data_IF_385309687751
#
_entry.id   IF_385309687751
#
_cell.length_a   1.000
_cell.length_b   1.000
_cell.length_c   1.000
_cell.angle_alpha   90.00
_cell.angle_beta   90.00
_cell.angle_gamma   90.00
#
_symmetry.space_group_name_H-M   'P 1'
#
loop_
_entity.id
_entity.type
_entity.pdbx_description
1 polymer ?
#
# COMPACT_ATOMS: atom_id res chain seq x y z
N UNK A 1 -49.83 -46.97 -81.66
CA UNK A 1 -49.60 -46.01 -81.98
C UNK A 1 -48.64 -45.10 -80.78
N UNK A 2 -48.19 -44.15 -81.55
CA UNK A 2 -46.99 -43.57 -80.39
C UNK A 2 -47.74 -42.84 -79.32
N UNK A 3 -47.15 -42.54 -78.28
CA UNK A 3 -46.15 -41.19 -77.86
C UNK A 3 -46.07 -41.32 -76.82
N UNK A 4 -44.79 -41.18 -76.18
CA UNK A 4 -43.52 -40.18 -75.23
C UNK A 4 -45.13 -39.41 -74.47
N UNK A 5 -44.61 -38.92 -73.24
CA UNK A 5 -43.43 -38.49 -72.35
C UNK A 5 -43.48 -38.55 -70.52
N UNK A 6 -42.40 -38.70 -69.91
CA UNK A 6 -42.02 -38.23 -68.85
C UNK A 6 -42.88 -38.00 -67.33
N UNK A 7 -42.19 -37.87 -66.24
CA UNK A 7 -42.25 -37.27 -64.81
C UNK A 7 -43.12 -38.22 -64.03
N UNK A 8 -42.48 -38.23 -62.75
CA UNK A 8 -41.64 -37.77 -62.07
C UNK A 8 -40.88 -38.49 -60.69
N UNK A 9 -39.90 -38.69 -60.71
CA UNK A 9 -38.72 -39.52 -59.49
C UNK A 9 -39.02 -38.70 -58.08
N UNK A 10 -39.87 -39.41 -57.11
CA UNK A 10 -39.27 -39.32 -55.61
C UNK A 10 -39.01 -40.92 -54.73
N UNK A 11 -37.60 -40.61 -54.84
CA UNK A 11 -37.11 -41.78 -53.99
C UNK A 11 -37.28 -41.88 -52.46
N UNK A 12 -37.98 -43.27 -52.17
CA UNK A 12 -38.31 -43.23 -50.68
C UNK A 12 -36.80 -43.53 -49.66
N UNK A 13 -36.83 -42.84 -48.73
CA UNK A 13 -35.62 -42.74 -47.54
C UNK A 13 -35.99 -43.56 -46.68
N UNK A 14 -36.26 -44.74 -46.19
CA UNK A 14 -36.31 -45.42 -45.05
C UNK A 14 -35.36 -44.70 -43.69
N UNK A 15 -35.80 -44.62 -42.87
CA UNK A 15 -35.91 -44.60 -41.58
C UNK A 15 -34.63 -43.65 -40.95
N UNK A 16 -34.86 -42.36 -40.49
CA UNK A 16 -33.80 -41.57 -39.93
C UNK A 16 -34.52 -41.84 -38.07
N UNK A 17 -33.12 -42.66 -37.47
CA UNK A 17 -33.54 -43.02 -36.49
C UNK A 17 -33.13 -41.41 -35.84
N UNK A 18 -33.57 -41.13 -34.82
CA UNK A 18 -33.47 -40.03 -34.41
C UNK A 18 -32.47 -40.31 -32.73
N UNK A 19 -31.21 -39.41 -33.47
CA UNK A 19 -30.07 -39.48 -32.39
C UNK A 19 -30.17 -38.28 -31.94
N UNK A 20 -31.22 -38.08 -31.42
CA UNK A 20 -31.35 -36.67 -30.51
C UNK A 20 -31.35 -36.59 -28.59
N UNK A 21 -31.63 -38.38 -28.12
CA UNK A 21 -31.72 -38.53 -26.93
C UNK A 21 -30.12 -38.78 -26.56
N UNK A 22 -29.36 -37.12 -26.57
CA UNK A 22 -28.45 -36.64 -25.83
C UNK A 22 -28.27 -37.53 -24.58
N UNK A 23 -27.20 -38.29 -23.59
CA UNK A 23 -27.32 -38.74 -22.68
C UNK A 23 -27.81 -37.98 -21.50
N UNK A 24 -28.92 -37.81 -20.72
CA UNK A 24 -29.60 -37.32 -20.02
C UNK A 24 -29.13 -36.97 -18.85
N UNK A 25 -28.20 -35.85 -18.72
CA UNK A 25 -27.41 -35.79 -17.36
C UNK A 25 -28.56 -36.10 -16.07
N UNK A 26 -28.08 -37.19 -15.75
CA UNK A 26 -28.93 -38.06 -14.44
C UNK A 26 -28.46 -36.46 -13.45
N UNK A 27 -29.38 -36.21 -12.79
CA UNK A 27 -29.01 -35.07 -11.35
C UNK A 27 -28.32 -35.91 -10.85
N UNK A 28 -26.76 -35.48 -10.23
CA UNK A 28 -26.04 -36.24 -9.30
C UNK A 28 -26.38 -36.09 -8.08
N UNK A 29 -27.85 -36.85 -7.58
CA UNK A 29 -28.04 -36.97 -6.41
C UNK A 29 -27.04 -37.62 -5.39
N UNK A 30 -25.76 -37.06 -4.63
CA UNK A 30 -25.36 -37.29 -3.20
C UNK A 30 -24.06 -36.02 -3.42
N UNK A 31 -23.02 -36.73 -2.75
CA UNK A 31 -21.86 -35.72 -2.08
C UNK A 31 -21.28 -34.91 -3.65
N UNK A 32 -21.29 -35.62 -4.83
CA UNK A 32 -21.05 -34.14 -6.14
C UNK A 32 -21.97 -33.32 -6.16
N UNK A 33 -23.54 -33.81 -5.67
CA UNK A 33 -24.08 -32.86 -6.62
C UNK A 33 -24.48 -31.42 -5.10
N UNK A 34 -23.96 -32.17 -4.30
CA UNK A 34 -23.95 -31.17 -3.00
C UNK A 34 -22.66 -30.37 -3.19
N UNK A 35 -21.64 -30.81 -3.98
CA UNK A 35 -20.08 -30.40 -4.11
C UNK A 35 -20.27 -29.37 -5.39
N UNK A 36 -21.03 -29.59 -6.14
CA UNK A 36 -20.94 -28.99 -7.42
C UNK A 36 -22.28 -27.80 -7.05
N UNK A 37 -22.79 -27.91 -6.38
CA UNK A 37 -23.95 -27.10 -5.97
C UNK A 37 -23.00 -25.90 -4.83
N UNK A 38 -22.21 -26.19 -3.96
CA UNK A 38 -21.21 -25.36 -3.22
C UNK A 38 -19.94 -25.14 -3.56
N UNK A 39 -19.58 -25.94 -4.86
CA UNK A 39 -18.12 -25.61 -5.71
C UNK A 39 -17.48 -24.69 -5.21
N UNK A 40 -17.95 -23.34 -4.93
CA UNK A 40 -17.05 -21.99 -4.66
C UNK A 40 -16.60 -22.21 -3.06
N UNK A 41 -17.23 -22.50 -2.42
CA UNK A 41 -16.76 -23.12 -0.83
C UNK A 41 -15.99 -24.59 -0.99
N UNK A 42 -16.51 -25.39 -1.52
CA UNK A 42 -15.31 -26.84 -1.60
C UNK A 42 -14.36 -26.72 -2.19
N UNK A 43 -13.53 -25.53 -3.02
CA UNK A 43 -12.73 -25.15 -3.99
C UNK A 43 -11.78 -24.35 -3.37
N UNK A 44 -12.16 -22.99 -3.16
CA UNK A 44 -11.87 -21.88 -1.39
C UNK A 44 -11.93 -22.14 -0.48
N UNK A 45 -12.55 -22.71 0.31
CA UNK A 45 -12.42 -22.79 1.69
C UNK A 45 -11.62 -23.26 1.76
N UNK A 46 -10.85 -24.11 1.83
CA UNK A 46 -9.54 -24.66 2.39
C UNK A 46 -8.41 -23.52 2.47
N UNK A 47 -8.54 -22.97 1.17
CA UNK A 47 -7.52 -21.84 1.12
C UNK A 47 -7.92 -20.84 1.99
N UNK A 48 -9.23 -20.26 2.10
CA UNK A 48 -9.57 -19.20 2.70
C UNK A 48 -9.45 -19.25 4.28
N UNK A 49 -9.46 -20.66 4.95
CA UNK A 49 -9.62 -21.07 6.39
C UNK A 49 -8.13 -20.83 6.55
N UNK A 50 -6.94 -21.35 5.88
CA UNK A 50 -5.47 -21.75 6.03
C UNK A 50 -5.36 -19.83 5.79
N UNK A 51 -5.43 -19.12 4.79
CA UNK A 51 -5.35 -17.91 5.09
C UNK A 51 -5.81 -17.37 5.98
N UNK A 52 -7.29 -17.03 6.94
CA UNK A 52 -7.44 -16.89 7.98
C UNK A 52 -6.90 -17.26 8.83
N UNK A 53 -6.56 -18.57 9.10
CA UNK A 53 -5.93 -19.13 10.44
C UNK A 53 -4.41 -18.20 10.06
N UNK A 54 -3.60 -18.39 9.37
CA UNK A 54 -2.42 -17.65 9.16
C UNK A 54 -2.35 -16.23 9.48
N UNK A 55 -3.29 -15.38 9.80
CA UNK A 55 -3.83 -13.94 9.51
C UNK A 55 -4.20 -13.38 11.06
N UNK A 56 -5.13 -14.19 11.67
CA UNK A 56 -6.23 -14.42 12.55
C UNK A 56 -4.91 -14.81 14.18
N UNK A 57 -4.35 -15.96 13.52
CA UNK A 57 -3.67 -16.54 15.21
C UNK A 57 -2.10 -15.62 15.12
N UNK A 58 -1.54 -14.45 14.76
CA UNK A 58 -0.78 -13.91 15.20
C UNK A 58 -1.09 -12.98 15.85
N UNK A 59 -2.14 -11.84 15.14
CA UNK A 59 -3.07 -11.41 16.11
C UNK A 59 -3.14 -11.60 16.96
N UNK A 60 -4.49 -12.53 17.06
CA UNK A 60 -4.99 -12.90 18.40
C UNK A 60 -3.79 -13.59 19.31
N UNK A 61 -2.54 -13.78 19.43
CA UNK A 61 -1.45 -14.03 20.28
C UNK A 61 -0.89 -12.72 20.59
N UNK A 62 -1.02 -11.87 19.41
CA UNK A 62 -0.06 -10.53 20.09
C UNK A 62 -1.15 -9.32 21.04
N UNK A 63 -2.93 -9.82 20.47
CA UNK A 63 -3.27 -9.29 21.83
C UNK A 63 -3.59 -10.04 22.75
N UNK A 64 -3.47 -11.54 23.34
CA UNK A 64 -3.26 -12.40 24.63
C UNK A 64 -1.82 -12.00 24.95
N UNK A 65 -0.64 -11.70 24.41
CA UNK A 65 0.55 -11.09 24.87
C UNK A 65 0.74 -10.27 25.35
N UNK A 66 0.24 -9.06 25.09
CA UNK A 66 -0.21 -7.66 25.72
C UNK A 66 -0.91 -7.30 26.55
N UNK A 67 -2.22 -8.37 26.83
CA UNK A 67 -2.43 -8.68 28.48
C UNK A 67 -1.79 -9.39 29.46
N UNK A 68 -0.09 -9.66 29.10
CA UNK A 68 0.35 -10.28 29.93
C UNK A 68 1.93 -9.55 30.16
N UNK A 69 2.23 -9.98 31.20
CA UNK A 69 3.93 -9.62 31.56
C UNK A 69 4.97 -10.27 30.65
N UNK A 70 4.92 -10.69 29.75
CA UNK A 70 5.57 -11.99 29.14
C UNK A 70 7.31 -10.89 28.75
N UNK A 71 8.14 -11.78 29.25
CA UNK A 71 9.44 -10.63 29.18
C UNK A 71 10.84 -11.88 29.25
N UNK A 72 11.67 -11.62 28.66
CA UNK A 72 12.96 -11.97 28.90
C UNK A 72 12.91 -13.25 27.81
N UNK A 73 12.60 -14.35 28.04
CA UNK A 73 12.50 -15.49 26.91
C UNK A 73 11.06 -15.79 26.74
N UNK A 74 11.79 -16.55 25.28
CA UNK A 74 10.07 -16.76 24.40
C UNK A 74 9.24 -17.99 25.41
N UNK A 75 10.23 -18.77 26.12
CA UNK A 75 9.80 -20.17 27.19
C UNK A 75 9.63 -19.34 28.13
N UNK A 76 9.59 -18.16 28.77
CA UNK A 76 9.44 -17.69 30.12
C UNK A 76 8.15 -17.98 30.44
N UNK A 77 7.54 -18.35 31.55
CA UNK A 77 5.83 -18.47 31.99
C UNK A 77 5.57 -17.17 31.99
N UNK A 78 4.23 -16.85 31.54
CA UNK A 78 3.97 -15.15 31.71
C UNK A 78 2.57 -15.10 32.70
N UNK A 79 2.49 -14.33 33.15
CA UNK A 79 0.87 -14.14 34.09
C UNK A 79 0.36 -13.24 33.46
N UNK A 80 -1.26 -13.20 33.44
CA UNK A 80 -2.08 -12.44 33.12
C UNK A 80 -2.28 -11.09 34.14
N UNK A 81 -1.94 -10.01 33.54
CA UNK A 81 -1.42 -8.78 34.28
C UNK A 81 -2.60 -8.06 33.69
N UNK A 82 -3.90 -8.16 32.92
CA UNK A 82 -4.94 -7.41 32.09
C UNK A 82 -4.28 -6.07 31.59
N UNK A 83 -4.59 -4.82 31.97
CA UNK A 83 -4.81 -3.78 30.85
C UNK A 83 -3.22 -2.98 31.41
N UNK A 84 -2.21 -3.12 32.73
CA UNK A 84 -1.60 -2.51 32.81
C UNK A 84 -0.38 -2.27 32.10
N UNK A 85 -0.13 -3.07 31.06
CA UNK A 85 0.64 -2.61 30.04
C UNK A 85 -0.08 -1.38 29.15
N UNK A 86 -0.75 -1.48 29.04
CA UNK A 86 -1.58 -0.50 28.16
C UNK A 86 -1.78 0.93 29.28
N UNK A 87 -1.69 0.91 31.04
CA UNK A 87 -1.75 2.05 31.59
C UNK A 87 -0.15 2.47 31.28
N UNK A 88 0.89 1.69 31.63
CA UNK A 88 1.79 1.56 31.22
C UNK A 88 2.62 2.39 29.91
N UNK A 89 1.86 2.27 28.64
CA UNK A 89 2.35 2.78 27.42
C UNK A 89 1.79 3.76 27.30
N UNK A 90 0.54 3.82 27.66
CA UNK A 90 -0.66 5.21 27.19
C UNK A 90 0.06 6.52 28.38
N UNK A 91 0.84 6.31 29.72
CA UNK A 91 1.60 7.28 30.56
C UNK A 91 2.71 7.67 30.47
N UNK A 92 3.88 6.69 29.33
CA UNK A 92 4.38 7.27 28.73
C UNK A 92 4.77 8.33 27.46
N UNK A 93 4.68 9.75 28.62
CA UNK A 93 5.21 10.69 28.09
C UNK A 93 6.65 11.07 27.11
N UNK A 94 7.80 9.93 27.36
CA UNK A 94 8.74 10.46 26.94
C UNK A 94 9.28 9.45 25.81
N UNK A 95 8.81 8.07 25.81
CA UNK A 95 9.10 7.08 24.26
C UNK A 95 7.80 7.22 23.10
N UNK A 96 6.68 6.59 23.75
CA UNK A 96 5.42 6.12 23.39
C UNK A 96 4.81 7.56 22.32
N UNK A 97 4.53 8.49 23.37
CA UNK A 97 3.81 9.55 22.60
C UNK A 97 4.59 10.49 21.29
N UNK A 98 5.76 10.94 21.77
CA UNK A 98 6.87 11.00 20.43
C UNK A 98 6.99 10.05 19.50
N UNK A 99 7.27 8.40 19.64
CA UNK A 99 7.38 7.86 18.39
C UNK A 99 5.80 7.73 18.19
N UNK A 100 4.24 8.07 18.46
CA UNK A 100 3.29 8.32 17.68
C UNK A 100 3.39 9.55 16.87
N UNK A 101 3.70 10.46 17.40
CA UNK A 101 4.11 11.83 16.42
C UNK A 101 5.23 11.66 15.45
N UNK A 102 6.10 11.16 15.86
CA UNK A 102 6.56 11.00 14.49
C UNK A 102 6.42 9.79 13.53
N UNK A 103 5.76 9.11 14.16
CA UNK A 103 5.04 8.20 12.94
C UNK A 103 4.13 8.96 12.12
N UNK A 104 3.16 9.57 12.62
CA UNK A 104 2.23 10.60 12.06
C UNK A 104 3.24 11.33 11.59
N UNK A 105 3.76 12.49 11.66
CA UNK A 105 4.47 13.35 11.08
C UNK A 105 4.98 12.65 9.75
N UNK A 106 6.25 11.80 9.67
CA UNK A 106 6.59 11.20 8.66
C UNK A 106 5.63 10.59 8.02
N UNK A 107 4.31 10.41 8.06
CA UNK A 107 3.06 9.58 7.27
C UNK A 107 2.69 10.62 6.40
N UNK A 108 2.47 11.99 7.33
CA UNK A 108 1.78 12.86 6.31
C UNK A 108 2.65 13.78 5.61
N UNK A 109 4.02 13.88 5.50
CA UNK A 109 5.05 14.66 5.21
C UNK A 109 5.22 13.64 3.73
N UNK A 110 5.53 12.95 3.98
CA UNK A 110 5.49 11.79 3.02
C UNK A 110 4.92 11.45 1.48
N UNK A 111 3.22 11.22 2.41
CA UNK A 111 2.24 11.20 1.68
C UNK A 111 1.78 12.35 1.11
N UNK A 112 1.46 13.64 1.82
CA UNK A 112 1.49 14.62 1.30
C UNK A 112 2.03 14.89 0.16
N UNK A 113 4.13 14.98 0.13
CA UNK A 113 4.63 15.45 -0.76
C UNK A 113 4.75 14.66 -1.72
N UNK A 114 4.65 13.29 -1.56
CA UNK A 114 4.43 12.47 -2.94
C UNK A 114 3.15 12.24 -3.82
N UNK A 115 2.19 12.86 -2.99
CA UNK A 115 0.89 12.96 -4.06
C UNK A 115 0.98 14.33 -4.67
N UNK A 116 1.86 15.49 -4.25
CA UNK A 116 1.87 16.33 -5.12
C UNK A 116 3.44 16.52 -6.11
N UNK A 117 4.05 15.67 -6.00
CA UNK A 117 5.07 15.51 -6.81
C UNK A 117 4.34 14.31 -7.51
N UNK A 118 3.86 13.20 -7.23
CA UNK A 118 3.24 12.07 -7.94
C UNK A 118 2.17 13.24 -9.13
N UNK A 119 1.22 13.83 -8.96
CA UNK A 119 0.52 14.47 -9.72
C UNK A 119 1.12 15.72 -10.67
N UNK A 120 2.42 16.10 -10.51
CA UNK A 120 2.65 17.26 -11.07
C UNK A 120 3.92 16.00 -12.34
N UNK A 121 4.40 15.48 -11.69
CA UNK A 121 4.85 14.50 -12.81
C UNK A 121 3.70 13.52 -13.58
N UNK A 122 2.26 13.15 -13.07
CA UNK A 122 2.05 12.27 -14.13
C UNK A 122 1.18 13.23 -15.16
N UNK A 123 0.68 14.81 -14.98
CA UNK A 123 0.54 15.63 -15.81
C UNK A 123 1.67 15.92 -16.82
N UNK A 124 2.90 15.84 -16.38
CA UNK A 124 3.70 15.94 -17.34
C UNK A 124 4.19 14.41 -18.20
N UNK A 125 4.17 13.56 -17.86
CA UNK A 125 3.68 12.55 -18.47
C UNK A 125 2.51 12.15 -19.01
N UNK A 126 1.29 13.14 -19.14
CA UNK A 126 0.45 12.37 -19.75
C UNK A 126 0.14 12.55 -21.09
N UNK A 127 0.83 13.73 -21.67
CA UNK A 127 1.26 13.97 -23.37
C UNK A 127 2.08 13.46 -23.65
N UNK A 128 1.99 12.76 -24.81
CA UNK A 128 3.18 12.14 -25.46
C UNK A 128 4.88 13.20 -25.43
N UNK A 129 5.94 12.84 -25.24
CA UNK A 129 6.80 13.84 -26.03
C UNK A 129 7.93 12.80 -26.53
N UNK A 130 9.08 13.37 -27.11
CA UNK A 130 10.11 13.03 -27.60
C UNK A 130 11.22 12.42 -26.44
N UNK A 131 11.85 11.07 -26.21
CA UNK A 131 11.75 10.39 -25.21
C UNK A 131 11.28 9.92 -23.64
N UNK A 132 9.99 10.03 -23.73
CA UNK A 132 9.56 9.87 -22.80
C UNK A 132 9.52 8.65 -22.44
N UNK A 133 10.00 7.38 -22.91
CA UNK A 133 10.19 6.01 -22.79
C UNK A 133 11.19 5.82 -21.51
N UNK A 134 12.13 7.06 -21.78
CA UNK A 134 13.16 7.10 -20.87
C UNK A 134 13.33 7.91 -19.96
N UNK A 135 12.67 8.69 -19.91
CA UNK A 135 12.00 9.76 -18.75
C UNK A 135 11.09 8.56 -17.49
N UNK A 136 10.34 7.76 -18.01
CA UNK A 136 9.35 6.81 -17.76
C UNK A 136 10.54 5.95 -16.93
N UNK A 137 11.58 5.56 -17.31
CA UNK A 137 12.53 4.44 -17.29
C UNK A 137 13.02 4.67 -15.31
N UNK A 138 13.56 5.87 -16.13
CA UNK A 138 14.12 7.06 -14.76
C UNK A 138 13.38 7.14 -13.66
N UNK A 139 12.09 6.95 -13.72
CA UNK A 139 11.47 8.11 -12.38
C UNK A 139 10.89 6.88 -11.73
N UNK A 140 10.73 5.74 -12.35
CA UNK A 140 10.16 4.02 -11.99
C UNK A 140 11.43 3.63 -11.28
N UNK A 141 13.08 3.90 -11.93
CA UNK A 141 13.77 2.68 -11.32
C UNK A 141 13.70 2.70 -9.75
N UNK A 142 13.53 3.77 -8.82
CA UNK A 142 13.30 3.97 -7.36
C UNK A 142 13.21 2.58 -6.64
N UNK A 143 11.50 2.64 -8.00
CA UNK A 143 10.53 1.49 -6.96
C UNK A 143 10.91 -0.33 -7.10
N UNK A 144 11.66 0.11 -8.07
CA UNK A 144 12.59 -1.50 -8.06
C UNK A 144 13.66 -2.11 -7.07
N UNK A 145 14.32 -0.99 -6.04
CA UNK A 145 15.30 -1.13 -5.36
C UNK A 145 14.43 -1.74 -3.84
N UNK A 146 15.30 -2.11 -3.07
CA UNK A 146 14.61 -2.87 -1.78
C UNK A 146 15.35 -1.53 -1.41
N UNK A 147 14.13 -1.29 0.17
CA UNK A 147 14.22 -0.15 1.31
C UNK A 147 15.19 -0.59 1.92
N UNK A 148 15.63 -1.46 2.71
CA UNK A 148 17.33 -2.05 2.87
C UNK A 148 18.59 -1.35 2.27
N UNK A 149 18.62 -1.95 1.12
CA UNK A 149 19.09 -1.02 0.06
C UNK A 149 19.38 0.07 -0.52
N UNK A 150 17.99 1.09 0.06
CA UNK A 150 17.82 2.01 -0.05
C UNK A 150 18.52 2.86 0.55
N UNK A 151 18.24 2.43 1.92
CA UNK A 151 18.40 2.75 3.34
C UNK A 151 20.08 2.98 3.30
N UNK A 152 21.07 2.38 3.17
CA UNK A 152 22.28 1.94 3.31
C UNK A 152 22.59 2.99 1.96
N UNK A 153 22.47 2.70 0.94
CA UNK A 153 22.96 3.75 -0.45
C UNK A 153 22.70 5.42 0.33
N UNK A 154 21.78 5.78 0.77
CA UNK A 154 21.45 7.01 1.31
C UNK A 154 22.25 7.46 2.10
N UNK A 155 22.53 6.37 3.44
CA UNK A 155 23.76 6.25 4.18
C UNK A 155 25.09 7.13 4.24
N UNK A 156 25.65 6.60 2.84
CA UNK A 156 26.82 6.38 2.16
C UNK A 156 26.47 8.34 1.41
N UNK A 157 25.30 8.19 1.28
CA UNK A 157 25.59 9.72 0.18
C UNK A 157 25.11 11.03 1.43
N UNK A 158 25.07 10.69 2.13
CA UNK A 158 24.71 11.99 3.72
C UNK A 158 25.64 11.31 4.94
N UNK A 159 26.14 10.60 4.28
CA UNK A 159 28.08 10.87 5.23
C UNK A 159 28.40 12.02 5.51
N UNK A 160 28.36 12.80 6.58
CA UNK A 160 29.00 14.27 6.84
C UNK A 160 30.18 14.54 6.13
N UNK A 161 31.24 13.62 5.92
CA UNK A 161 32.41 14.22 5.90
C UNK A 161 32.87 14.23 3.90
N UNK A 162 32.52 12.76 3.79
CA UNK A 162 32.90 12.66 2.17
C UNK A 162 31.57 12.29 1.80
N UNK A 163 30.54 12.37 2.08
CA UNK A 163 29.68 12.03 1.24
C UNK A 163 28.88 12.75 0.47
N UNK A 164 28.22 12.29 -0.85
CA UNK A 164 28.46 13.11 -2.19
C UNK A 164 27.36 14.41 -1.51
N UNK A 165 26.19 14.27 -0.85
CA UNK A 165 24.97 15.51 -0.41
C UNK A 165 26.11 16.28 0.47
N UNK A 166 27.33 16.51 1.12
CA UNK A 166 27.84 17.37 1.93
C UNK A 166 29.09 17.72 0.42
N UNK A 167 29.13 16.94 -0.14
CA UNK A 167 30.68 17.92 -1.41
C UNK A 167 29.52 18.64 -2.07
N UNK A 168 28.36 18.10 -2.11
CA UNK A 168 27.47 19.25 -3.19
C UNK A 168 27.19 20.76 -2.47
N UNK A 169 26.94 20.18 -1.01
CA UNK A 169 26.68 21.88 -0.17
C UNK A 169 28.01 22.74 -0.39
N UNK A 170 29.26 21.92 -0.47
CA UNK A 170 30.43 22.23 -0.39
C UNK A 170 30.69 23.26 -1.55
N UNK A 171 30.67 22.70 -3.03
CA UNK A 171 30.45 23.49 -3.94
C UNK A 171 29.67 24.88 -4.40
N UNK A 172 28.47 24.32 -3.86
CA UNK A 172 27.45 25.55 -3.76
C UNK A 172 27.90 26.88 -2.50
N UNK A 173 28.67 26.42 -2.07
CA UNK A 173 29.20 27.29 -0.61
C UNK A 173 28.55 27.25 0.38
N UNK A 174 27.67 25.80 0.82
CA UNK A 174 26.64 25.85 1.65
C UNK A 174 27.81 25.10 2.45
N UNK A 175 27.18 25.75 4.12
CA UNK A 175 27.44 25.08 5.57
C UNK A 175 27.41 23.02 5.07
N UNK A 176 28.15 22.68 5.47
CA UNK A 176 28.23 21.06 5.38
C UNK A 176 26.76 20.89 6.64
N UNK A 177 25.97 19.72 6.58
CA UNK A 177 24.82 19.39 7.09
C UNK A 177 25.05 18.19 7.94
N UNK A 178 24.05 18.19 8.82
CA UNK A 178 23.94 16.41 9.83
C UNK A 178 22.93 15.75 9.24
N UNK A 179 22.65 15.54 8.21
CA UNK A 179 21.44 14.87 7.04
C UNK A 179 20.57 14.09 7.97
N UNK A 180 21.57 13.21 8.42
CA UNK A 180 21.29 11.64 9.41
C UNK A 180 21.90 11.85 11.01
N UNK A 181 22.97 12.34 10.87
CA UNK A 181 23.91 12.55 12.02
C UNK A 181 22.91 14.21 13.05
N UNK A 182 22.03 14.60 12.79
CA UNK A 182 21.85 15.76 13.27
C UNK A 182 20.34 15.24 13.65
N UNK A 183 19.93 15.40 15.04
CA UNK A 183 18.83 14.34 15.58
C UNK A 183 17.16 15.82 15.07
N UNK A 184 17.38 16.63 14.30
CA UNK A 184 16.51 17.22 14.20
C UNK A 184 16.01 17.46 12.77
N UNK A 185 17.12 16.75 11.89
CA UNK A 185 17.10 17.46 10.57
C UNK A 185 16.67 15.19 10.03
N UNK A 186 17.26 14.24 11.22
CA UNK A 186 17.39 12.81 10.79
C UNK A 186 15.80 12.48 10.28
N UNK A 187 15.22 12.62 11.03
CA UNK A 187 13.28 12.12 10.31
C UNK A 187 13.03 12.91 9.14
N UNK A 188 13.44 13.81 8.93
CA UNK A 188 12.87 15.04 7.52
C UNK A 188 13.50 14.17 6.41
N UNK A 189 15.45 14.21 6.81
CA UNK A 189 16.05 13.31 5.45
C UNK A 189 15.64 12.17 5.04
N UNK A 190 15.15 11.16 5.95
CA UNK A 190 14.45 9.52 6.14
C UNK A 190 12.94 9.94 5.30
N UNK A 191 12.89 10.96 5.54
CA UNK A 191 11.42 11.01 4.86
C UNK A 191 11.35 11.66 3.36
N UNK A 192 12.72 11.84 3.24
CA UNK A 192 13.07 12.69 1.73
C UNK A 192 12.92 11.33 1.00
N UNK A 193 13.85 10.29 1.44
CA UNK A 193 14.68 8.88 0.53
C UNK A 193 13.29 8.10 0.37
N UNK A 194 12.31 8.24 1.51
CA UNK A 194 10.95 7.24 1.18
C UNK A 194 10.34 8.18 0.25
N UNK A 195 9.94 9.23 0.18
CA UNK A 195 9.78 10.17 -0.76
C UNK A 195 9.78 9.93 -2.18
N UNK A 196 11.22 9.77 -2.17
CA UNK A 196 12.21 9.65 -3.61
C UNK A 196 11.54 8.33 -4.05
N UNK A 197 11.65 7.14 -3.11
CA UNK A 197 11.09 5.53 -3.46
C UNK A 197 9.91 5.58 -4.00
N UNK A 198 9.07 6.05 -3.29
CA UNK A 198 7.85 5.88 -3.25
C UNK A 198 6.97 6.64 -4.17
N UNK A 199 7.00 7.74 -4.71
CA UNK A 199 6.84 9.01 -5.16
C UNK A 199 5.90 8.21 -6.75
N UNK A 200 7.20 7.29 -7.52
CA UNK A 200 7.06 6.68 -8.58
C UNK A 200 5.73 5.94 -8.22
N UNK A 201 5.16 4.98 -7.55
CA UNK A 201 3.95 4.04 -7.11
C UNK A 201 3.01 5.50 -7.37
N UNK A 202 2.91 6.38 -6.60
CA UNK A 202 2.18 7.28 -7.08
C UNK A 202 1.68 8.01 -8.07
N UNK A 203 2.76 8.26 -8.78
CA UNK A 203 2.46 9.20 -10.52
C UNK A 203 1.57 7.40 -11.22
N UNK A 204 2.32 6.28 -11.18
CA UNK A 204 1.49 5.11 -12.09
C UNK A 204 0.34 5.25 -11.31
N UNK A 205 -0.57 5.40 -10.14
CA UNK A 205 -1.71 5.20 -9.81
C UNK A 205 -2.52 6.89 -10.67
N UNK A 206 -1.53 7.75 -10.27
CA UNK A 206 -2.72 8.90 -10.80
C UNK A 206 -2.43 9.48 -12.42
N UNK A 207 -1.36 8.75 -13.43
CA UNK A 207 -1.48 9.01 -14.89
C UNK A 207 -2.47 7.71 -15.13
N UNK A 208 -2.53 6.53 -14.56
CA UNK A 208 -3.93 5.77 -14.75
C UNK A 208 -5.05 6.43 -14.45
N UNK A 209 -5.23 6.80 -13.33
CA UNK A 209 -6.35 7.79 -13.33
C UNK A 209 -6.85 8.99 -14.61
N UNK A 210 -5.56 9.58 -15.00
CA UNK A 210 -5.72 10.92 -15.56
C UNK A 210 -5.92 10.18 -17.53
N UNK A 211 -5.33 9.43 -17.87
CA UNK A 211 -5.41 8.71 -18.81
C UNK A 211 -6.97 8.55 -19.23
N UNK A 212 -7.76 7.59 -18.19
CA UNK A 212 -9.25 7.16 -18.00
C UNK A 212 -9.98 8.90 -17.78
N UNK A 213 -9.76 9.94 -18.03
CA UNK A 213 -10.56 10.99 -18.13
C UNK A 213 -11.57 11.15 -19.56
N UNK A 214 -12.55 11.90 -19.58
CA UNK A 214 -13.28 12.02 -20.59
C UNK A 214 -12.68 13.43 -21.02
N UNK A 215 -12.72 13.45 -22.26
CA UNK A 215 -12.32 14.60 -22.89
C UNK A 215 -12.76 15.60 -23.01
N UNK A 216 -14.63 15.43 -23.22
CA UNK A 216 -15.65 16.31 -23.21
C UNK A 216 -15.62 17.45 -22.30
N UNK A 217 -15.43 17.31 -20.91
CA UNK A 217 -15.75 18.13 -19.70
C UNK A 217 -14.63 19.35 -20.15
N UNK A 218 -13.22 18.85 -20.12
CA UNK A 218 -12.34 19.43 -20.44
C UNK A 218 -12.08 20.42 -21.79
N UNK A 219 -12.82 19.87 -22.98
CA UNK A 219 -13.39 20.66 -23.86
C UNK A 219 -14.24 21.60 -23.72
N UNK A 220 -15.15 21.35 -23.13
CA UNK A 220 -16.34 22.67 -23.04
C UNK A 220 -15.72 23.63 -22.37
N UNK A 221 -14.85 23.28 -21.17
CA UNK A 221 -14.34 24.47 -20.33
C UNK A 221 -13.27 25.32 -21.26
N UNK A 222 -12.88 25.03 -21.84
CA UNK A 222 -11.38 25.78 -23.00
C UNK A 222 -12.59 26.31 -23.91
N UNK A 223 -13.53 26.18 -24.55
CA UNK A 223 -15.27 26.81 -25.00
C UNK A 223 -15.48 28.39 -24.40
N UNK A 224 -15.39 27.84 -22.62
CA UNK A 224 -15.96 28.76 -21.98
C UNK A 224 -14.91 29.74 -21.41
N UNK A 225 -13.82 29.61 -21.94
CA UNK A 225 -12.34 30.58 -21.74
C UNK A 225 -11.95 30.16 -20.61
N UNK A 226 -12.09 29.41 -20.24
CA UNK A 226 -11.62 28.66 -18.63
C UNK A 226 -10.01 28.29 -18.82
N UNK A 227 -8.93 28.79 -17.97
CA UNK A 227 -7.33 29.04 -17.83
C UNK A 227 -6.78 27.39 -17.59
N UNK A 228 -5.78 26.99 -17.76
CA UNK A 228 -5.36 25.69 -17.57
C UNK A 228 -5.53 25.45 -15.89
N UNK A 229 -5.20 26.45 -15.18
CA UNK A 229 -5.57 26.54 -13.49
C UNK A 229 -6.75 26.41 -13.19
N UNK A 230 -7.61 26.68 -13.93
CA UNK A 230 -8.92 26.72 -13.94
C UNK A 230 -9.54 24.90 -13.84
N UNK A 231 -9.57 24.22 -14.73
CA UNK A 231 -9.44 23.34 -15.59
C UNK A 231 -8.37 22.35 -14.47
N UNK A 232 -7.64 22.45 -14.30
CA UNK A 232 -6.67 21.76 -13.28
C UNK A 232 -7.59 21.57 -11.53
N UNK A 233 -8.21 22.97 -11.25
CA UNK A 233 -8.50 22.92 -9.76
C UNK A 233 -10.36 22.00 -10.12
N UNK A 234 -11.08 22.90 -10.97
CA UNK A 234 -12.46 22.75 -11.14
C UNK A 234 -12.97 21.53 -12.16
N UNK A 235 -11.88 20.96 -12.51
CA UNK A 235 -12.35 19.80 -13.32
C UNK A 235 -11.20 18.60 -13.50
N UNK A 236 -10.05 18.84 -13.64
CA UNK A 236 -8.89 17.77 -13.42
C UNK A 236 -9.34 16.53 -12.01
N UNK A 237 -8.93 17.85 -10.69
CA UNK A 237 -8.60 17.11 -9.53
C UNK A 237 -10.20 16.90 -9.01
N UNK A 238 -11.43 17.60 -9.38
CA UNK A 238 -12.61 16.77 -8.80
C UNK A 238 -12.57 15.83 -9.19
N UNK A 239 -12.57 15.34 -10.58
CA UNK A 239 -13.01 14.01 -11.36
C UNK A 239 -11.88 12.97 -11.26
N UNK A 240 -11.16 13.48 -10.81
CA UNK A 240 -9.71 12.64 -10.02
C UNK A 240 -9.78 12.37 -9.02
N UNK A 241 -10.48 13.32 -7.72
CA UNK A 241 -10.57 12.65 -6.57
C UNK A 241 -10.59 10.94 -6.37
N UNK A 242 -11.67 10.43 -6.84
CA UNK A 242 -11.67 8.75 -6.57
C UNK A 242 -10.16 8.07 -6.26
N UNK A 243 -9.40 8.71 -7.39
CA UNK A 243 -8.09 7.90 -8.00
C UNK A 243 -6.99 8.32 -7.01
N UNK A 244 -6.83 9.52 -6.53
CA UNK A 244 -6.66 10.97 -5.90
C UNK A 244 -6.61 9.68 -4.02
N UNK A 245 -7.74 9.83 -3.47
CA UNK A 245 -8.40 9.13 -2.41
C UNK A 245 -7.95 7.62 -2.86
N UNK A 246 -7.74 7.03 -3.38
CA UNK A 246 -7.37 5.41 -3.34
C UNK A 246 -5.17 5.90 -3.32
N UNK A 247 -4.80 6.84 -4.06
CA UNK A 247 -3.46 6.98 -4.14
C UNK A 247 -2.92 7.10 -2.38
N UNK A 248 -3.95 7.52 -2.25
CA UNK A 248 -3.50 8.24 -0.84
C UNK A 248 -3.49 7.07 0.16
N UNK A 249 -4.66 6.41 0.39
CA UNK A 249 -5.19 5.43 1.05
C UNK A 249 -3.71 4.53 0.91
N UNK A 250 -3.46 3.81 -0.22
CA UNK A 250 -3.01 2.74 -0.45
C UNK A 250 -1.66 3.42 0.34
N UNK A 251 -1.09 4.05 -0.29
CA UNK A 251 0.56 5.03 0.17
C UNK A 251 0.63 5.48 1.86
N UNK A 252 -0.35 5.89 2.61
CA UNK A 252 -0.86 5.65 4.13
C UNK A 252 -0.53 4.43 4.47
N UNK A 253 -1.23 3.56 4.11
CA UNK A 253 -1.19 2.70 5.11
C UNK A 253 0.43 1.99 4.73
N UNK A 254 0.87 2.31 3.87
CA UNK A 254 2.57 1.30 3.50
C UNK A 254 3.22 2.58 3.98
N UNK A 255 3.32 3.72 4.37
CA UNK A 255 3.84 5.00 4.60
C UNK A 255 4.10 4.94 6.93
N UNK A 256 2.80 4.69 7.13
CA UNK A 256 2.50 3.82 8.32
C UNK A 256 3.51 3.11 9.28
N UNK A 257 3.54 1.88 8.49
CA UNK A 257 4.45 1.11 8.42
C UNK A 257 6.23 0.85 8.37
N UNK A 258 6.20 1.88 7.52
CA UNK A 258 7.63 1.80 7.17
C UNK A 258 8.60 1.89 8.79
N UNK A 259 9.62 0.37 7.90
CA UNK A 259 10.34 0.42 8.98
C UNK A 259 12.07 0.11 8.51
N UNK A 260 11.83 -0.40 7.47
CA UNK A 260 13.10 -0.73 6.73
C UNK A 260 14.24 0.18 6.62
N UNK A 261 14.04 1.42 5.99
CA UNK A 261 14.23 2.22 5.44
C UNK A 261 15.15 3.25 6.89
N UNK A 262 14.07 3.10 8.09
CA UNK A 262 14.24 4.08 8.90
C UNK A 262 15.15 3.09 9.76
N UNK A 263 14.91 1.72 10.12
CA UNK A 263 16.23 0.61 10.77
C UNK A 263 17.78 0.39 10.38
N UNK A 264 16.90 0.51 8.71
CA UNK A 264 18.55 0.05 8.15
C UNK A 264 19.55 1.25 8.06
N UNK A 265 18.84 2.61 8.27
CA UNK A 265 19.92 3.46 8.11
C UNK A 265 20.17 4.23 9.47
N UNK A 266 19.06 4.24 10.67
CA UNK A 266 19.26 4.35 12.04
C UNK A 266 19.54 3.39 13.03
N UNK A 267 19.43 2.50 12.83
CA UNK A 267 19.28 1.18 13.42
C UNK A 267 18.64 0.85 14.76
N UNK A 268 18.87 0.64 15.81
CA UNK A 268 18.26 0.36 17.00
C UNK A 268 17.85 1.81 17.95
N UNK A 269 16.46 1.63 18.10
CA UNK A 269 15.80 2.80 18.38
C UNK A 269 15.42 3.59 17.74
N UNK A 270 15.98 4.28 16.43
CA UNK A 270 15.60 4.99 15.66
C UNK A 270 16.75 5.77 15.57
N UNK A 271 18.19 5.66 16.57
CA UNK A 271 19.47 6.71 16.42
C UNK A 271 19.65 7.01 17.82
N UNK A 272 20.27 7.82 18.27
CA UNK A 272 21.09 7.98 19.79
C UNK A 272 20.39 8.72 20.91
N UNK A 273 18.92 9.62 19.77
CA UNK A 273 17.81 10.15 21.10
C UNK A 273 16.51 10.00 20.30
N UNK A 274 16.52 8.55 20.00
CA UNK A 274 15.35 8.33 19.43
C UNK A 274 14.66 8.92 18.10
N UNK A 275 15.51 9.83 17.71
CA UNK A 275 14.79 10.95 16.00
C UNK A 275 14.15 10.37 15.43
N UNK A 276 14.51 8.89 14.88
CA UNK A 276 13.58 8.67 13.62
C UNK A 276 12.82 7.42 14.45
N UNK A 277 12.34 7.10 15.69
CA UNK A 277 11.89 6.12 16.30
C UNK A 277 10.48 6.28 15.97
N UNK A 278 10.25 5.19 15.00
CA UNK A 278 8.80 5.54 15.02
C UNK A 278 8.12 4.14 15.12
N UNK A 279 6.33 4.28 15.76
CA UNK A 279 6.04 3.18 16.61
C UNK A 279 6.74 1.76 15.73
N UNK A 280 6.83 1.34 14.77
CA UNK A 280 7.21 -0.01 14.68
C UNK A 280 8.40 -0.22 15.15
N UNK A 281 9.36 0.65 15.03
CA UNK A 281 10.76 1.06 15.54
C UNK A 281 11.20 0.81 16.44
N UNK A 282 9.97 1.48 17.38
CA UNK A 282 9.67 1.39 18.99
C UNK A 282 9.30 -0.26 19.16
N UNK A 283 8.33 -0.69 18.56
CA UNK A 283 7.98 -2.21 19.35
C UNK A 283 9.14 -3.18 18.98
N UNK A 284 9.92 -2.90 17.38
CA UNK A 284 10.65 -3.81 17.42
C UNK A 284 11.70 -3.88 18.48
N UNK A 285 12.21 -2.70 18.88
CA UNK A 285 12.95 -2.33 20.07
C UNK A 285 12.85 -3.04 21.29
N UNK A 286 11.67 -2.96 21.70
CA UNK A 286 10.71 -3.39 22.68
C UNK A 286 11.14 -5.23 22.60
N UNK A 287 10.38 -5.81 21.37
CA UNK A 287 10.52 -6.86 21.24
C UNK A 287 11.67 -7.86 21.17
N UNK A 288 13.08 -7.19 20.47
CA UNK A 288 14.28 -7.90 20.14
C UNK A 288 15.10 -7.28 20.97
N UNK A 289 15.39 -5.78 21.00
CA UNK A 289 16.32 -5.52 21.84
C UNK A 289 16.10 -5.66 23.73
N UNK A 290 15.28 -5.11 23.78
CA UNK A 290 14.90 -5.29 25.98
C UNK A 290 14.04 -6.63 25.84
N UNK A 291 13.77 -7.57 25.06
CA UNK A 291 12.90 -9.17 25.41
C UNK A 291 11.22 -8.38 26.17
N UNK A 292 11.15 -7.20 25.83
CA UNK A 292 9.57 -6.95 27.05
C UNK A 292 8.40 -7.27 25.56
N UNK A 293 7.91 -8.51 25.00
CA UNK A 293 6.96 -9.00 24.84
C UNK A 293 5.86 -8.38 24.61
N UNK A 294 5.27 -8.48 26.10
CA UNK A 294 4.06 -7.70 26.61
C UNK A 294 3.66 -6.09 26.27
N UNK A 295 4.49 -5.45 26.95
CA UNK A 295 4.69 -3.97 26.14
C UNK A 295 5.11 -3.77 24.83
N UNK A 296 5.72 -4.87 23.93
CA UNK A 296 5.96 -4.73 22.42
C UNK A 296 4.27 -4.89 21.80
N UNK A 297 4.02 -6.12 22.14
CA UNK A 297 2.83 -6.52 21.61
C UNK A 297 1.78 -5.29 22.00
N UNK A 298 1.61 -4.29 22.97
CA UNK A 298 0.55 -3.55 23.95
C UNK A 298 1.00 -2.31 22.11
N UNK A 299 2.17 -2.18 22.20
CA UNK A 299 2.37 -0.58 21.36
C UNK A 299 1.81 -1.39 19.87
N UNK A 300 1.84 -2.70 19.69
CA UNK A 300 1.60 -3.25 18.14
C UNK A 300 -0.36 -2.81 17.99
N UNK A 301 -0.56 -3.69 19.34
CA UNK A 301 -2.18 -2.91 18.95
C UNK A 301 -2.68 -2.15 19.14
N UNK A 302 -2.05 -1.14 20.39
CA UNK A 302 -2.78 0.37 19.65
C UNK A 302 -2.04 0.76 18.88
N UNK A 303 -0.91 0.60 17.79
CA UNK A 303 -0.54 0.91 16.33
C UNK A 303 -1.61 0.14 15.72
N UNK A 304 -2.42 -0.51 15.41
CA UNK A 304 -3.17 -1.54 14.76
C UNK A 304 -4.82 -0.80 14.74
N UNK A 305 -5.09 -0.43 16.22
CA UNK A 305 -5.94 0.73 16.16
C UNK A 305 -5.70 1.77 15.60
N UNK A 306 -5.00 2.27 15.95
CA UNK A 306 -4.69 3.76 15.22
C UNK A 306 -4.49 3.51 13.63
N UNK A 307 -4.39 2.51 13.12
CA UNK A 307 -4.31 2.51 11.76
C UNK A 307 -5.70 1.94 11.06
N UNK A 308 -6.66 1.62 11.79
CA UNK A 308 -7.97 0.78 11.85
C UNK A 308 -8.84 2.49 11.65
N UNK A 309 -8.16 3.25 12.52
CA UNK A 309 -9.07 4.76 13.11
C UNK A 309 -8.82 5.28 11.57
N UNK A 310 -7.57 5.69 11.09
CA UNK A 310 -6.74 6.10 10.29
C UNK A 310 -7.58 5.55 8.80
N UNK A 311 -7.90 4.38 8.75
CA UNK A 311 -8.51 4.12 7.51
C UNK A 311 -9.79 4.13 7.41
N UNK A 312 -10.00 3.87 8.35
CA UNK A 312 -11.39 4.41 8.82
C UNK A 312 -12.44 5.80 8.22
N UNK A 313 -11.33 6.60 8.83
CA UNK A 313 -11.74 7.71 8.45
C UNK A 313 -11.77 8.41 6.67
N UNK A 314 -10.78 7.34 6.50
CA UNK A 314 -10.07 8.55 4.92
C UNK A 314 -11.29 7.07 3.80
N UNK A 315 -11.78 6.18 4.19
CA UNK A 315 -12.62 5.13 3.60
C UNK A 315 -14.06 6.10 3.63
N UNK A 316 -13.97 6.34 4.82
CA UNK A 316 -16.06 7.11 4.49
C UNK A 316 -15.91 8.09 3.84
N UNK A 317 -14.29 9.04 4.48
CA UNK A 317 -14.48 10.49 3.16
C UNK A 317 -14.70 10.31 1.69
N UNK A 318 -14.29 8.91 1.19
CA UNK A 318 -14.21 8.24 0.10
C UNK A 318 -15.53 8.03 -0.40
N UNK A 319 -16.07 7.63 0.50
CA UNK A 319 -17.76 6.60 0.18
C UNK A 319 -18.81 8.39 0.10
N UNK A 320 -18.21 9.31 0.51
CA UNK A 320 -19.56 10.34 0.99
C UNK A 320 -18.55 11.52 -0.44
N UNK A 321 -17.50 10.78 -0.90
CA UNK A 321 -16.98 11.84 -2.31
C UNK A 321 -17.65 10.88 -3.69
N UNK A 322 -18.23 9.65 -3.74
CA UNK A 322 -18.59 8.73 -4.48
C UNK A 322 -19.63 8.92 -4.93
N UNK A 323 -20.69 9.78 -4.12
CA UNK A 323 -22.64 9.92 -4.07
C UNK A 323 -22.34 11.44 -4.20
#
# INVERSE_FOLDING_TARGET
>A
MSTTTSDTRGPTTPGVTNPGAGPGVRPTSGFAGWANRHRKWVFAGPAMVFVVAMVAFPIIYTIVLSLTDASGSVRADFEFIGFENYATVLTDTRRFWPAVGRTVFFTVVAVVVEVVLGMCIALLLRKPFKGQGLVRVVILLPLVATPVAVGMMWLLIFEPTTGAANQLMRVLGLPAQGWISDPKQALATLAFVDIWQWTPMVVLILLAGLTSLPEEPDEAARVDGANAWQRFWFITVPILMPTIIAAVLLRSIDALKTFDILYATKGKGGGSSNEAETLNVYAYGLSFDYNDYGLSSTVLVLFFVMIMIIVSILVIRRNRSAQ
#
